data_IF_607319171447
#
_entry.id   IF_607319171447
#
_cell.length_a   1.000
_cell.length_b   1.000
_cell.length_c   1.000
_cell.angle_alpha   90.00
_cell.angle_beta   90.00
_cell.angle_gamma   90.00
#
_symmetry.space_group_name_H-M   'P 1'
#
loop_
_entity.id
_entity.type
_entity.pdbx_description
1 polymer ?
#
# COMPACT_ATOMS: atom_id res chain seq x y z
N UNK A 1 65.43 31.64 56.19
CA UNK A 1 64.85 32.54 55.12
C UNK A 1 64.52 31.87 53.74
N UNK A 2 63.85 30.54 53.50
CA UNK A 2 63.24 30.69 52.14
C UNK A 2 61.88 29.71 52.36
N UNK A 3 60.96 29.90 51.45
CA UNK A 3 59.69 30.23 51.43
C UNK A 3 59.30 29.11 50.45
N UNK A 4 58.93 27.62 50.51
CA UNK A 4 58.45 26.89 49.41
C UNK A 4 57.23 27.37 48.88
N UNK A 5 57.56 27.50 47.47
CA UNK A 5 56.55 27.62 46.42
C UNK A 5 55.60 26.36 46.53
N UNK A 6 54.33 26.88 46.83
CA UNK A 6 52.97 26.05 46.72
C UNK A 6 53.12 25.93 44.96
N UNK A 7 52.89 24.46 44.63
CA UNK A 7 52.59 24.66 43.01
C UNK A 7 51.31 23.91 43.00
N UNK A 8 50.49 24.74 42.31
CA UNK A 8 49.12 24.63 41.93
C UNK A 8 48.58 23.88 41.47
N UNK A 9 48.68 22.48 41.18
CA UNK A 9 48.22 21.46 40.14
C UNK A 9 46.82 22.01 40.13
N UNK A 10 46.79 22.60 38.64
CA UNK A 10 45.03 22.53 38.52
C UNK A 10 45.03 21.09 37.53
N UNK A 11 43.97 20.48 38.22
CA UNK A 11 43.44 19.22 37.19
C UNK A 11 42.20 19.75 36.55
N UNK A 12 42.91 19.81 34.76
CA UNK A 12 41.77 19.64 33.94
C UNK A 12 41.27 18.29 33.85
N UNK A 13 39.94 18.77 34.34
CA UNK A 13 39.41 17.56 34.63
C UNK A 13 38.39 17.56 32.94
N UNK A 14 38.70 16.62 32.05
CA UNK A 14 38.17 16.64 30.59
C UNK A 14 36.54 16.83 30.94
N UNK A 15 36.05 17.99 30.35
CA UNK A 15 34.44 17.85 30.07
C UNK A 15 34.04 17.03 29.16
N UNK A 16 34.22 15.75 29.68
CA UNK A 16 32.80 15.14 29.12
C UNK A 16 31.43 15.51 28.83
N UNK A 17 30.50 15.63 27.45
CA UNK A 17 29.50 16.07 27.42
C UNK A 17 28.60 14.60 27.93
N UNK A 18 27.32 15.14 28.77
CA UNK A 18 26.41 14.12 29.06
C UNK A 18 26.33 13.03 27.85
N UNK A 19 26.47 11.74 27.77
CA UNK A 19 25.32 10.71 27.07
C UNK A 19 24.49 11.19 26.90
N UNK A 20 23.62 12.16 25.74
CA UNK A 20 22.24 11.72 25.73
C UNK A 20 22.22 10.59 24.97
N UNK A 21 21.34 9.55 26.40
CA UNK A 21 20.38 8.09 26.10
C UNK A 21 19.94 8.70 25.24
N UNK A 22 19.48 7.94 23.73
CA UNK A 22 19.10 7.93 22.87
C UNK A 22 17.34 7.44 23.36
N UNK A 23 16.29 7.91 23.19
CA UNK A 23 14.71 8.04 23.94
C UNK A 23 14.11 7.36 22.69
N UNK A 24 13.65 6.36 23.14
CA UNK A 24 12.40 5.44 22.81
C UNK A 24 11.28 6.31 21.85
N UNK A 25 11.05 5.99 20.61
CA UNK A 25 10.03 6.73 19.94
C UNK A 25 9.18 5.37 19.27
N UNK A 26 8.21 5.67 19.72
CA UNK A 26 7.06 4.43 19.47
C UNK A 26 6.29 4.93 18.23
N UNK A 27 6.09 3.72 17.03
CA UNK A 27 5.12 4.24 15.50
C UNK A 27 4.22 2.94 15.43
N UNK A 28 3.01 3.47 14.91
CA UNK A 28 2.40 2.65 14.08
C UNK A 28 2.26 3.17 12.80
N UNK A 29 2.16 2.24 11.82
CA UNK A 29 2.20 2.58 10.09
C UNK A 29 1.24 1.63 9.81
N UNK A 30 -0.04 2.29 9.40
CA UNK A 30 -1.46 1.89 8.98
C UNK A 30 -0.81 2.22 7.21
N UNK A 31 -1.74 0.88 6.74
CA UNK A 31 -1.32 0.42 5.06
C UNK A 31 -2.67 0.67 4.32
N UNK A 32 -3.44 1.59 3.73
CA UNK A 32 -4.33 1.58 3.24
C UNK A 32 -4.80 1.16 1.50
N UNK A 33 -5.66 0.55 1.45
CA UNK A 33 -5.48 0.90 -0.47
C UNK A 33 -6.85 2.08 -0.44
N UNK A 34 -6.12 2.73 -2.01
CA UNK A 34 -6.85 4.10 -2.59
C UNK A 34 -8.54 4.20 -2.22
N UNK A 35 -9.15 4.84 -1.51
CA UNK A 35 -10.73 4.67 -1.64
C UNK A 35 -11.28 3.28 -0.85
N UNK A 36 -10.57 2.75 -0.38
CA UNK A 36 -10.73 1.33 0.86
C UNK A 36 -10.54 1.39 1.98
N UNK A 37 -10.13 0.14 2.35
CA UNK A 37 -9.09 -0.08 3.61
C UNK A 37 -8.17 -0.25 3.81
N UNK A 38 -7.87 -1.20 4.75
CA UNK A 38 -6.50 -1.56 5.41
C UNK A 38 -6.11 -2.76 4.47
N UNK A 39 -4.63 -3.01 4.03
CA UNK A 39 -4.37 -3.86 3.41
C UNK A 39 -3.78 -5.03 4.85
N UNK A 40 -4.73 -5.76 5.19
CA UNK A 40 -4.65 -6.39 6.13
C UNK A 40 -3.97 -8.22 5.84
N UNK A 41 -4.19 -9.40 6.54
CA UNK A 41 -3.86 -9.97 6.26
C UNK A 41 -4.68 -11.27 5.49
N UNK A 42 -5.23 -11.33 5.40
CA UNK A 42 -6.30 -11.79 4.19
C UNK A 42 -5.80 -10.93 2.16
N UNK A 43 -5.03 -9.94 2.59
CA UNK A 43 -3.78 -10.31 1.50
C UNK A 43 -2.66 -10.05 1.25
N UNK A 44 -1.83 -10.72 2.72
CA UNK A 44 -0.73 -10.64 3.33
C UNK A 44 -0.54 -9.27 3.60
N UNK A 45 -0.80 -8.43 3.53
CA UNK A 45 -0.71 -7.31 4.54
C UNK A 45 0.17 -6.25 3.44
N UNK A 46 1.13 -5.45 4.02
CA UNK A 46 2.24 -4.39 3.14
C UNK A 46 3.41 -4.69 3.86
N UNK A 47 4.29 -4.84 3.53
CA UNK A 47 5.84 -4.04 4.23
C UNK A 47 6.20 -2.47 3.74
N UNK A 48 6.80 -2.50 5.15
CA UNK A 48 6.73 -0.68 5.47
C UNK A 48 8.14 -0.87 6.11
N UNK A 49 9.25 0.17 5.16
CA UNK A 49 10.19 0.22 5.98
C UNK A 49 10.23 1.63 6.20
N UNK A 50 11.02 1.92 7.29
CA UNK A 50 11.39 3.54 7.99
C UNK A 50 13.03 3.66 7.76
N UNK A 51 13.45 4.32 6.46
CA UNK A 51 14.98 4.96 6.70
C UNK A 51 14.99 6.29 7.36
N UNK A 52 16.35 6.70 7.57
CA UNK A 52 16.64 7.77 7.76
C UNK A 52 16.91 8.24 6.37
N UNK A 53 16.46 9.49 6.15
CA UNK A 53 16.29 10.58 5.02
C UNK A 53 17.43 10.84 4.28
N UNK A 54 18.75 11.22 5.67
CA UNK A 54 20.16 11.77 5.50
C UNK A 54 20.80 10.70 4.79
N UNK A 55 21.17 9.71 5.80
CA UNK A 55 21.83 8.22 5.99
C UNK A 55 21.57 7.18 4.65
N UNK A 56 20.20 7.16 4.74
CA UNK A 56 19.30 5.71 4.27
C UNK A 56 19.18 4.56 5.05
N UNK A 57 19.91 4.97 6.64
CA UNK A 57 19.97 3.48 7.52
C UNK A 57 18.53 3.20 7.44
N UNK A 58 18.16 1.93 7.76
CA UNK A 58 16.78 1.29 8.27
C UNK A 58 16.68 1.34 9.55
N UNK A 59 15.94 2.24 9.99
CA UNK A 59 15.48 2.35 11.45
C UNK A 59 14.67 1.47 12.50
N UNK A 60 13.68 0.79 11.29
CA UNK A 60 12.78 -0.22 11.14
C UNK A 60 12.33 -1.08 9.97
N UNK A 61 11.47 -1.90 10.21
CA UNK A 61 11.09 -2.62 9.17
C UNK A 61 10.15 -3.56 9.66
N UNK A 62 8.87 -4.34 8.59
CA UNK A 62 8.23 -5.54 8.76
C UNK A 62 6.94 -5.31 8.34
N UNK A 63 6.13 -6.15 8.42
CA UNK A 63 5.04 -6.30 8.01
C UNK A 63 3.40 -5.65 8.34
N UNK A 64 2.53 -5.15 7.71
CA UNK A 64 1.58 -4.65 8.38
C UNK A 64 0.19 -6.13 9.12
N UNK A 65 0.01 -6.06 9.64
CA UNK A 65 -0.90 -7.27 10.65
C UNK A 65 -2.32 -6.68 11.20
N UNK A 66 -3.10 -7.41 11.35
CA UNK A 66 -4.44 -7.42 11.71
C UNK A 66 -5.47 -7.52 10.25
N UNK A 67 -6.81 -7.40 10.49
CA UNK A 67 -8.08 -7.14 9.96
C UNK A 67 -8.00 -5.64 8.93
N UNK A 68 -8.80 -6.15 7.80
CA UNK A 68 -8.88 -4.82 6.79
C UNK A 68 -9.76 -3.67 7.89
N UNK A 69 -10.28 -4.21 8.54
CA UNK A 69 -11.22 -3.06 9.48
C UNK A 69 -12.38 -2.74 8.99
N UNK A 70 -12.76 -1.81 9.92
CA UNK A 70 -14.68 -2.05 10.07
C UNK A 70 -15.18 -0.91 8.66
N UNK A 71 -15.83 -1.82 7.89
CA UNK A 71 -15.88 -0.79 6.31
C UNK A 71 -17.35 -0.01 6.96
N UNK A 72 -17.90 0.44 8.31
CA UNK A 72 -18.95 1.49 8.47
C UNK A 72 -18.04 2.64 8.87
N UNK A 73 -17.26 2.79 9.89
CA UNK A 73 -16.64 3.58 10.38
C UNK A 73 -15.38 3.80 9.15
N UNK A 74 -14.67 2.96 8.78
CA UNK A 74 -13.78 3.25 7.23
C UNK A 74 -14.46 4.60 6.07
N UNK A 75 -15.14 3.95 6.08
CA UNK A 75 -16.43 4.44 4.92
C UNK A 75 -17.47 5.61 4.78
N UNK A 76 -17.56 5.54 6.00
CA UNK A 76 -18.98 6.21 6.42
C UNK A 76 -19.07 6.75 7.73
N UNK A 77 -17.80 6.84 8.18
CA UNK A 77 -17.41 7.72 9.49
C UNK A 77 -17.20 8.94 9.50
N UNK A 78 -18.10 9.64 10.62
CA UNK A 78 -18.61 11.00 10.95
C UNK A 78 -16.99 11.97 10.76
N UNK A 79 -15.56 11.27 11.28
CA UNK A 79 -14.65 12.31 11.59
C UNK A 79 -13.89 13.25 9.98
N UNK A 80 -14.35 13.21 8.75
CA UNK A 80 -13.92 12.97 8.33
C UNK A 80 -12.08 13.23 7.90
N UNK A 81 -11.32 14.48 7.88
CA UNK A 81 -9.76 13.88 7.13
C UNK A 81 -9.22 13.61 8.55
N UNK A 82 -9.65 13.69 9.69
CA UNK A 82 -8.96 13.74 11.08
C UNK A 82 -9.91 12.53 11.88
N UNK A 83 -10.70 11.73 11.49
CA UNK A 83 -11.76 10.40 11.70
C UNK A 83 -10.99 9.62 12.16
N UNK A 84 -10.91 8.85 13.33
CA UNK A 84 -10.20 8.01 14.05
C UNK A 84 -11.15 6.73 12.75
N UNK A 85 -10.14 6.13 12.24
CA UNK A 85 -11.14 5.31 11.04
C UNK A 85 -10.53 3.94 11.62
N UNK A 86 -9.54 3.68 12.52
CA UNK A 86 -9.03 2.04 13.26
C UNK A 86 -9.93 1.70 14.40
N UNK A 87 -9.77 0.26 14.14
CA UNK A 87 -9.97 -0.28 15.35
C UNK A 87 -8.52 -1.12 16.03
N UNK A 88 -8.23 -1.64 17.20
CA UNK A 88 -7.37 -2.03 17.74
C UNK A 88 -6.93 -3.40 16.48
N UNK A 89 -7.76 -4.32 15.75
CA UNK A 89 -7.38 -4.75 14.79
C UNK A 89 -6.99 -5.08 14.14
N UNK A 90 -7.27 -3.43 13.52
CA UNK A 90 -6.92 -3.31 12.15
C UNK A 90 -5.31 -3.45 11.88
N UNK A 91 -5.10 -3.37 10.77
CA UNK A 91 -3.99 -4.09 10.30
C UNK A 91 -2.80 -2.78 10.68
N UNK A 92 -2.20 -2.84 10.87
CA UNK A 92 -0.94 -1.96 11.39
C UNK A 92 0.38 -2.85 11.63
N UNK A 93 1.68 -1.92 11.21
CA UNK A 93 2.85 -1.98 11.53
C UNK A 93 3.09 -1.67 13.02
N UNK A 94 3.69 -2.42 13.71
CA UNK A 94 4.49 -1.49 15.08
C UNK A 94 6.14 -1.45 14.84
N UNK A 95 6.40 -0.15 15.51
CA UNK A 95 7.82 0.06 15.39
C UNK A 95 8.35 0.72 16.31
N UNK A 96 9.48 0.30 17.11
CA UNK A 96 9.88 1.32 17.97
C UNK A 96 11.76 1.63 17.68
N UNK A 97 11.97 2.94 17.60
CA UNK A 97 13.16 3.44 17.21
C UNK A 97 13.47 4.35 18.37
N UNK A 98 15.01 4.13 19.04
CA UNK A 98 15.67 4.86 19.56
C UNK A 98 15.87 5.92 18.75
N UNK A 99 16.14 7.28 19.06
CA UNK A 99 16.29 8.37 18.78
C UNK A 99 17.05 9.55 19.67
N UNK A 100 18.25 9.94 19.31
CA UNK A 100 18.64 10.73 20.39
C UNK A 100 18.91 12.18 19.66
N UNK A 101 18.38 13.12 18.45
CA UNK A 101 17.99 13.65 17.98
C UNK A 101 16.65 13.87 16.94
N UNK A 102 16.30 14.67 16.98
CA UNK A 102 15.07 14.59 15.77
C UNK A 102 15.26 14.37 14.43
N UNK A 103 14.75 13.59 13.56
CA UNK A 103 15.50 12.64 12.23
C UNK A 103 14.98 12.90 11.41
N UNK A 104 14.63 13.26 10.08
CA UNK A 104 13.66 13.36 9.29
C UNK A 104 13.72 12.07 8.59
N UNK A 105 12.63 11.18 8.52
CA UNK A 105 12.55 9.68 8.01
C UNK A 105 11.87 9.30 6.43
N UNK A 106 11.92 8.89 5.75
CA UNK A 106 11.05 8.01 4.73
C UNK A 106 10.68 7.06 4.39
N UNK A 107 9.15 7.09 4.74
CA UNK A 107 8.50 5.51 4.77
C UNK A 107 8.00 5.18 3.64
N UNK A 108 8.12 3.98 3.42
CA UNK A 108 7.74 3.39 2.00
C UNK A 108 6.98 2.22 2.65
N UNK A 109 6.07 2.17 1.98
CA UNK A 109 4.97 0.58 1.88
C UNK A 109 4.73 -0.03 0.35
N UNK A 110 5.12 -1.22 0.73
CA UNK A 110 5.04 -1.84 -1.00
C UNK A 110 3.78 -2.94 -0.52
N UNK A 111 2.95 -3.27 -0.78
CA UNK A 111 1.74 -4.11 -0.95
C UNK A 111 0.35 -4.21 -1.91
N UNK A 112 -0.53 -5.27 -1.84
CA UNK A 112 -0.56 -6.05 -1.51
C UNK A 112 0.80 -7.61 -1.11
N UNK A 113 1.09 -8.02 -0.30
CA UNK A 113 1.91 -9.07 -0.08
C UNK A 113 1.90 -10.27 -1.14
N UNK A 114 0.17 -10.60 -1.06
CA UNK A 114 0.07 -12.07 -1.43
C UNK A 114 -0.44 -12.04 -3.26
N UNK A 115 -0.25 -10.81 -3.39
CA UNK A 115 -0.53 -10.65 -4.85
C UNK A 115 0.54 -9.30 -5.80
N UNK A 116 1.73 -9.85 -5.59
CA UNK A 116 2.70 -9.27 -5.78
C UNK A 116 3.01 -8.18 -7.10
N UNK A 117 1.77 -9.20 -8.03
CA UNK A 117 1.72 -8.19 -9.83
C UNK A 117 0.61 -7.50 -9.49
N UNK A 118 -0.13 -6.82 -8.69
CA UNK A 118 -0.78 -5.85 -8.09
C UNK A 118 -0.43 -5.03 -7.31
N UNK A 119 0.88 -5.20 -6.92
CA UNK A 119 1.63 -4.74 -5.62
C UNK A 119 1.64 -3.50 -6.36
N UNK A 120 1.28 -2.23 -5.25
CA UNK A 120 1.74 -0.98 -5.32
C UNK A 120 2.53 -0.30 -4.11
N UNK A 121 3.05 0.78 -4.01
CA UNK A 121 4.00 1.53 -3.19
C UNK A 121 3.80 2.90 -3.23
N UNK A 122 3.85 3.40 -1.93
CA UNK A 122 4.07 4.66 -1.59
C UNK A 122 4.44 5.50 -0.97
N UNK A 123 5.25 6.46 -0.04
CA UNK A 123 5.97 6.75 0.31
C UNK A 123 5.54 7.87 0.84
N UNK A 124 6.10 7.86 2.40
CA UNK A 124 5.75 9.56 2.85
C UNK A 124 7.20 10.00 4.04
N UNK A 125 7.84 10.92 3.46
CA UNK A 125 7.99 11.62 4.29
C UNK A 125 8.05 12.55 5.63
N UNK A 126 8.33 12.68 6.67
CA UNK A 126 8.43 12.96 8.22
C UNK A 126 8.98 13.24 9.45
N UNK A 127 9.27 13.87 10.40
CA UNK A 127 10.31 14.42 11.65
C UNK A 127 9.67 13.19 12.28
N UNK A 128 10.57 12.13 12.70
CA UNK A 128 10.82 12.00 14.29
C UNK A 128 11.27 12.69 15.47
N UNK A 129 10.38 12.82 16.34
CA UNK A 129 10.73 13.52 17.03
C UNK A 129 10.95 12.85 18.37
N UNK A 130 12.56 12.51 19.62
CA UNK A 130 12.88 11.65 20.06
C UNK A 130 11.70 12.07 21.28
N UNK A 131 10.94 10.66 21.93
CA UNK A 131 9.78 10.18 22.78
C UNK A 131 8.52 10.65 21.98
N UNK A 132 8.22 11.40 21.28
CA UNK A 132 7.05 11.83 20.66
C UNK A 132 6.48 10.73 19.74
N UNK A 133 5.49 9.97 20.52
CA UNK A 133 4.66 8.42 19.98
C UNK A 133 3.82 9.07 18.82
N UNK A 134 3.81 8.19 17.73
CA UNK A 134 2.89 8.10 17.14
C UNK A 134 2.27 7.13 16.59
N UNK A 135 0.90 7.29 17.50
CA UNK A 135 0.43 5.91 17.56
C UNK A 135 -1.57 6.16 17.72
N UNK A 136 -2.17 4.84 17.62
CA UNK A 136 -3.49 5.04 17.58
C UNK A 136 -4.09 6.21 16.47
N UNK A 137 -5.06 7.13 16.95
CA UNK A 137 -5.46 8.18 15.99
C UNK A 137 -4.56 9.00 15.68
N UNK A 138 -3.58 9.26 15.99
CA UNK A 138 -2.07 10.01 15.44
C UNK A 138 -1.54 9.18 14.91
N UNK A 139 -1.98 8.01 14.07
CA UNK A 139 -0.45 7.18 13.34
C UNK A 139 -0.26 7.44 12.21
N UNK A 140 0.82 6.95 11.73
CA UNK A 140 0.46 7.09 10.59
C UNK A 140 0.50 6.52 9.37
N UNK A 141 -0.60 6.68 8.29
CA UNK A 141 -1.24 6.37 7.43
C UNK A 141 -0.36 6.34 5.74
N UNK A 142 -0.23 5.87 4.93
CA UNK A 142 0.18 5.18 3.65
C UNK A 142 -1.16 4.79 2.79
N UNK A 143 -1.06 5.14 1.66
CA UNK A 143 -2.30 4.83 0.51
C UNK A 143 -1.74 4.26 -0.43
N UNK A 144 -2.09 3.58 -0.88
CA UNK A 144 -1.71 2.49 -1.98
C UNK A 144 -3.03 2.51 -2.98
N UNK A 145 -2.31 3.02 -4.69
CA UNK A 145 -3.44 2.87 -5.60
C UNK A 145 -3.03 1.91 -6.13
N UNK A 146 -4.18 1.12 -6.82
CA UNK A 146 -4.16 0.01 -7.34
C UNK A 146 -6.02 -0.90 -6.96
N UNK A 147 -5.79 -1.89 -8.19
CA UNK A 147 -6.90 -2.79 -7.55
C UNK A 147 -6.16 -4.08 -8.10
N UNK A 148 -6.22 -5.11 -7.71
CA UNK A 148 -6.63 -6.66 -7.95
C UNK A 148 -7.02 -6.76 -9.11
N UNK A 149 -6.39 -7.74 -10.21
CA UNK A 149 -7.18 -8.06 -11.14
C UNK A 149 -6.48 -9.27 -11.44
N UNK A 150 -7.22 -10.20 -11.25
CA UNK A 150 -7.09 -11.66 -11.10
C UNK A 150 -7.72 -12.40 -11.93
N UNK A 151 -6.74 -13.58 -13.12
CA UNK A 151 -7.35 -14.01 -14.12
C UNK A 151 -8.43 -15.31 -13.23
N UNK A 152 -9.70 -15.49 -14.02
CA UNK A 152 -10.44 -16.88 -13.59
C UNK A 152 -9.64 -17.60 -14.49
N UNK A 153 -9.88 -17.46 -15.81
CA UNK A 153 -10.30 -18.26 -17.01
C UNK A 153 -10.26 -17.50 -18.44
N UNK A 154 -9.25 -17.72 -19.07
CA UNK A 154 -8.51 -16.34 -20.14
C UNK A 154 -7.91 -17.57 -21.08
N UNK A 155 -8.76 -17.75 -22.33
CA UNK A 155 -7.75 -18.23 -23.85
C UNK A 155 -8.53 -17.91 -24.94
N UNK A 156 -8.47 -18.56 -25.86
CA UNK A 156 -8.98 -18.68 -27.20
C UNK A 156 -9.34 -20.36 -27.56
N UNK A 157 -10.47 -20.94 -28.02
CA UNK A 157 -10.49 -21.94 -28.55
C UNK A 157 -10.46 -22.36 -29.69
N UNK A 158 -10.06 -23.98 -30.29
CA UNK A 158 -9.57 -24.23 -31.95
C UNK A 158 -10.53 -23.03 -32.71
N UNK A 159 -11.74 -23.62 -32.73
CA UNK A 159 -12.66 -23.04 -33.47
C UNK A 159 -12.80 -20.92 -33.54
N UNK A 160 -11.62 -20.69 -32.61
CA UNK A 160 -11.56 -19.11 -32.41
C UNK A 160 -12.09 -18.03 -31.65
N UNK A 161 -13.23 -18.99 -30.59
CA UNK A 161 -13.93 -18.17 -29.73
C UNK A 161 -13.37 -18.62 -28.30
N UNK A 162 -13.10 -17.16 -27.85
CA UNK A 162 -12.34 -16.35 -26.76
C UNK A 162 -13.49 -16.01 -25.87
N UNK A 163 -12.54 -16.12 -24.38
CA UNK A 163 -13.25 -16.23 -23.07
C UNK A 163 -11.90 -15.15 -22.44
N UNK A 164 -12.64 -13.95 -21.82
CA UNK A 164 -11.56 -13.71 -20.42
C UNK A 164 -12.56 -13.21 -19.36
N UNK A 165 -11.96 -13.83 -18.45
CA UNK A 165 -13.08 -14.19 -16.98
C UNK A 165 -11.83 -13.57 -15.93
N UNK A 166 -12.02 -12.70 -15.54
CA UNK A 166 -10.90 -11.76 -14.46
C UNK A 166 -11.70 -11.46 -12.90
N UNK A 167 -11.46 -11.73 -11.51
CA UNK A 167 -11.70 -11.08 -10.72
C UNK A 167 -10.87 -9.84 -10.56
N UNK A 168 -11.80 -9.14 -10.33
CA UNK A 168 -12.07 -7.74 -9.97
C UNK A 168 -12.02 -7.49 -8.29
N UNK A 169 -11.10 -6.68 -7.18
CA UNK A 169 -11.60 -5.90 -6.63
C UNK A 169 -10.12 -4.89 -5.73
N UNK A 170 -10.98 -3.79 -4.84
CA UNK A 170 -9.64 -3.04 -4.42
C UNK A 170 -8.49 -3.99 -3.78
N UNK A 171 -7.56 -3.59 -3.38
CA UNK A 171 -6.06 -3.90 -3.16
C UNK A 171 -6.18 -4.50 -1.65
N UNK A 172 -7.40 -3.94 -1.03
CA UNK A 172 -7.70 -4.40 0.37
C UNK A 172 -8.42 -6.12 0.55
N UNK A 173 -8.85 -6.43 -0.68
CA UNK A 173 -9.94 -7.38 -1.23
C UNK A 173 -11.21 -7.37 -1.09
N UNK A 174 -11.81 -5.91 -1.77
CA UNK A 174 -13.06 -5.55 -0.91
C UNK A 174 -13.53 -5.60 -2.53
N UNK A 175 -14.88 -6.24 -2.26
CA UNK A 175 -15.10 -6.58 -3.60
C UNK A 175 -15.91 -5.62 -4.69
N UNK A 176 -15.49 -5.34 -5.75
CA UNK A 176 -16.00 -4.68 -6.76
C UNK A 176 -17.56 -5.21 -7.52
N UNK A 177 -18.37 -5.01 -7.12
CA UNK A 177 -19.64 -4.95 -7.14
C UNK A 177 -20.89 -3.81 -7.71
N UNK A 178 -21.73 -4.29 -8.72
CA UNK A 178 -22.64 -3.26 -8.44
C UNK A 178 -23.53 -2.48 -7.62
N UNK A 179 -23.82 -1.65 -7.12
CA UNK A 179 -24.71 -1.36 -6.01
C UNK A 179 -23.64 -1.52 -4.84
N UNK A 180 -22.84 -1.73 -4.70
CA UNK A 180 -21.82 -2.49 -3.37
C UNK A 180 -21.00 -0.80 -3.09
N UNK A 181 -20.65 -1.34 -1.76
CA UNK A 181 -19.94 0.02 -1.14
C UNK A 181 -18.76 0.41 -2.35
N UNK A 182 -17.85 -0.81 -2.87
CA UNK A 182 -17.07 -0.07 -3.98
C UNK A 182 -17.77 -0.46 -5.42
N UNK A 183 -18.86 0.47 -5.65
CA UNK A 183 -19.41 -0.09 -6.42
C UNK A 183 -18.75 0.20 -8.19
N UNK A 184 -19.23 -1.21 -8.87
CA UNK A 184 -18.93 -1.44 -10.23
C UNK A 184 -18.90 -0.32 -11.02
N UNK A 185 -20.11 0.61 -11.41
CA UNK A 185 -20.25 2.03 -11.55
C UNK A 185 -19.58 2.91 -12.20
N UNK A 186 -18.68 2.91 -10.89
CA UNK A 186 -17.62 4.30 -10.15
C UNK A 186 -16.13 3.96 -11.12
N UNK A 187 -16.07 2.79 -11.92
CA UNK A 187 -14.93 2.30 -11.93
C UNK A 187 -14.89 2.12 -13.40
N UNK A 188 -14.06 2.88 -14.52
CA UNK A 188 -14.51 2.08 -15.90
C UNK A 188 -13.61 1.39 -16.22
N UNK A 189 -13.66 0.30 -16.75
CA UNK A 189 -13.34 -1.16 -16.81
C UNK A 189 -13.11 -1.44 -18.46
N UNK A 190 -12.40 -1.75 -18.65
CA UNK A 190 -11.87 -1.90 -20.62
C UNK A 190 -11.21 -3.13 -20.42
N UNK A 191 -11.33 -3.86 -21.27
CA UNK A 191 -10.69 -5.40 -21.56
C UNK A 191 -9.95 -4.73 -23.52
N UNK A 192 -9.21 -5.15 -23.50
CA UNK A 192 -8.37 -5.18 -24.89
C UNK A 192 -7.90 -5.84 -25.28
N UNK A 193 -7.84 -6.28 -26.23
CA UNK A 193 -6.88 -7.60 -27.33
C UNK A 193 -6.24 -7.15 -27.58
N UNK A 194 -4.50 -7.55 -27.60
CA UNK A 194 -3.47 -6.94 -28.18
C UNK A 194 -2.84 -8.22 -29.07
N UNK A 195 -2.92 -7.75 -30.62
CA UNK A 195 -2.26 -8.20 -31.59
C UNK A 195 -1.03 -7.83 -31.52
N UNK A 196 -0.48 -8.66 -33.15
CA UNK A 196 0.65 -8.10 -33.78
C UNK A 196 0.62 -6.64 -34.07
N UNK A 197 1.79 -5.65 -34.33
CA UNK A 197 2.38 -4.79 -35.29
C UNK A 197 1.25 -3.77 -34.22
N UNK A 198 0.92 -3.54 -33.27
CA UNK A 198 0.18 -2.61 -32.71
C UNK A 198 -1.45 -3.06 -32.84
N UNK A 199 -1.68 -3.70 -33.66
CA UNK A 199 -3.34 -3.63 -33.81
C UNK A 199 -3.60 -4.11 -32.38
N UNK A 200 -4.52 -3.44 -31.81
CA UNK A 200 -5.79 -3.62 -30.71
C UNK A 200 -7.32 -3.62 -30.94
N UNK A 201 -8.19 -4.59 -30.29
CA UNK A 201 -9.70 -4.35 -29.90
C UNK A 201 -10.37 -4.51 -28.85
N UNK A 202 -11.26 -3.12 -28.58
CA UNK A 202 -12.17 -3.79 -26.77
C UNK A 202 -12.95 -5.01 -27.20
N UNK A 203 -12.98 -5.23 -25.87
CA UNK A 203 -13.59 -6.35 -25.65
C UNK A 203 -14.79 -6.00 -24.54
N UNK A 204 -16.06 -6.02 -24.42
CA UNK A 204 -16.97 -5.69 -23.61
C UNK A 204 -17.30 -6.69 -22.31
N UNK A 205 -16.04 -6.21 -21.01
CA UNK A 205 -16.34 -6.83 -19.53
C UNK A 205 -17.18 -6.84 -19.63
N UNK A 206 -18.35 -7.70 -18.66
CA UNK A 206 -19.47 -7.48 -17.92
C UNK A 206 -19.83 -8.45 -16.88
N UNK A 207 -20.16 -7.85 -16.12
CA UNK A 207 -20.68 -8.49 -14.44
C UNK A 207 -21.11 -9.82 -14.43
N UNK A 208 -20.48 -10.86 -14.09
CA UNK A 208 -20.71 -12.51 -14.38
C UNK A 208 -21.94 -12.44 -13.53
N UNK A 209 -22.38 -11.79 -12.12
CA UNK A 209 -23.52 -12.06 -11.47
C UNK A 209 -23.03 -12.76 -10.11
N UNK A 210 -21.77 -12.92 -10.05
CA UNK A 210 -21.52 -13.97 -9.25
C UNK A 210 -20.20 -13.55 -8.53
N UNK A 211 -20.20 -13.32 -7.59
CA UNK A 211 -18.75 -12.46 -6.60
C UNK A 211 -18.10 -11.30 -7.05
N UNK A 212 -16.52 -11.65 -7.37
CA UNK A 212 -15.90 -10.14 -8.04
C UNK A 212 -15.75 -10.51 -9.67
N UNK A 213 -16.28 -11.55 -10.23
CA UNK A 213 -16.51 -11.96 -11.79
C UNK A 213 -16.58 -10.87 -12.42
N UNK A 214 -16.01 -10.46 -13.42
CA UNK A 214 -16.14 -10.05 -14.95
C UNK A 214 -15.88 -10.85 -15.58
N UNK A 215 -16.62 -10.97 -17.00
CA UNK A 215 -16.36 -11.78 -18.18
C UNK A 215 -16.58 -10.43 -19.43
N UNK A 216 -16.17 -11.53 -20.58
CA UNK A 216 -16.07 -11.25 -22.07
C UNK A 216 -15.81 -12.31 -22.82
N UNK A 217 -16.84 -12.78 -23.56
CA UNK A 217 -17.00 -13.50 -24.51
C UNK A 217 -16.96 -12.72 -26.23
N UNK A 218 -15.84 -13.73 -27.00
CA UNK A 218 -15.69 -13.43 -28.76
C UNK A 218 -15.27 -14.16 -29.55
N UNK A 219 -16.26 -14.10 -30.77
CA UNK A 219 -16.15 -15.18 -31.33
C UNK A 219 -15.02 -15.15 -32.59
N UNK A 220 -14.14 -13.94 -33.18
CA UNK A 220 -13.17 -13.91 -33.49
C UNK A 220 -12.36 -13.57 -33.00
N UNK A 221 -10.90 -13.77 -32.71
CA UNK A 221 -9.73 -12.95 -32.02
C UNK A 221 -8.90 -12.14 -32.92
N UNK A 222 -9.11 -11.09 -32.68
CA UNK A 222 -7.90 -10.01 -33.35
C UNK A 222 -6.95 -11.14 -33.71
N UNK A 223 -6.58 -11.26 -35.19
CA UNK A 223 -5.10 -11.47 -35.83
C UNK A 223 -4.14 -11.29 -34.96
N UNK A 224 -3.42 -12.35 -34.54
CA UNK A 224 -2.23 -12.16 -33.46
C UNK A 224 -2.60 -11.91 -32.24
N UNK A 225 -3.77 -12.12 -32.03
CA UNK A 225 -3.77 -11.53 -30.19
C UNK A 225 -2.96 -12.39 -29.62
N UNK A 226 -2.26 -12.29 -28.39
CA UNK A 226 -1.58 -12.91 -27.84
C UNK A 226 -1.65 -12.71 -26.31
N UNK A 227 -2.14 -11.18 -26.57
CA UNK A 227 -2.58 -10.92 -24.75
C UNK A 227 -4.12 -10.07 -25.02
N UNK A 228 -4.53 -9.86 -23.58
CA UNK A 228 -5.61 -8.83 -23.22
C UNK A 228 -5.01 -7.99 -22.27
N UNK A 229 -5.05 -7.09 -22.09
CA UNK A 229 -4.98 -6.18 -21.24
C UNK A 229 -6.55 -5.52 -20.34
N UNK A 230 -6.01 -5.37 -19.37
CA UNK A 230 -7.25 -4.92 -18.35
C UNK A 230 -6.78 -3.51 -17.79
N UNK A 231 -7.70 -2.64 -18.24
CA UNK A 231 -7.64 -1.55 -17.58
C UNK A 231 -8.26 -1.07 -16.58
N UNK A 232 -8.41 -0.77 -15.56
CA UNK A 232 -9.07 -0.18 -14.30
C UNK A 232 -9.00 1.17 -14.05
N UNK A 233 -9.82 2.36 -14.10
CA UNK A 233 -9.71 3.40 -13.55
C UNK A 233 -11.17 4.51 -12.61
N UNK A 234 -10.84 4.09 -11.88
CA UNK A 234 -12.12 5.29 -10.74
C UNK A 234 -11.95 6.62 -10.96
N UNK A 235 -13.59 6.53 -11.21
CA UNK A 235 -14.08 7.86 -11.33
C UNK A 235 -13.98 9.12 -10.08
N UNK A 236 -14.04 8.56 -9.00
CA UNK A 236 -14.08 9.70 -7.72
C UNK A 236 -12.89 9.32 -7.14
N UNK A 237 -11.78 8.78 -7.61
CA UNK A 237 -10.55 8.87 -6.69
C UNK A 237 -9.67 8.81 -8.00
N UNK A 238 -8.03 8.94 -7.59
CA UNK A 238 -7.25 8.50 -9.02
C UNK A 238 -6.24 7.52 -8.29
N UNK A 239 -7.41 6.07 -8.38
CA UNK A 239 -7.38 5.20 -8.43
C UNK A 239 -7.13 4.34 -9.81
N UNK A 240 -6.02 3.55 -10.14
CA UNK A 240 -5.73 3.11 -11.33
C UNK A 240 -5.02 2.01 -11.60
N UNK A 241 -5.39 1.43 -12.45
CA UNK A 241 -4.40 -0.12 -12.78
C UNK A 241 -4.54 -0.24 -14.12
N UNK A 242 -3.73 -1.43 -14.55
CA UNK A 242 -3.22 -1.96 -15.83
C UNK A 242 -2.37 -3.02 -15.85
N UNK A 243 -2.91 -4.03 -16.33
CA UNK A 243 -2.47 -5.66 -16.16
C UNK A 243 -2.92 -6.22 -17.74
N UNK A 244 -1.64 -6.70 -18.18
CA UNK A 244 -1.55 -7.37 -19.32
C UNK A 244 -1.47 -8.60 -18.87
N UNK A 245 -2.39 -9.87 -19.72
CA UNK A 245 -2.53 -11.26 -19.38
C UNK A 245 -2.44 -11.58 -20.30
N UNK A 246 -1.83 -12.86 -20.43
CA UNK A 246 -1.65 -13.98 -21.63
C UNK A 246 -3.05 -14.51 -21.98
N UNK A 247 -3.00 -14.73 -23.49
CA UNK A 247 -3.81 -15.57 -24.09
C UNK A 247 -3.72 -16.55 -24.47
N UNK A 248 -4.03 -17.70 -23.62
CA UNK A 248 -3.66 -19.34 -23.70
C UNK A 248 -5.00 -20.40 -24.63
#
# INVERSE_FOLDING_TARGET
>A
MVKPFALLLLFFLPWLPPAVAATETQIEIGVLANGAKFIGDSKGGAYVIVADETTGDILAEGRTRGSTGDTERIMRGKGGRHGDISTPDDAVFRGSIALDAPRKVLITATGPLDHPESAAEAEKSLWLIPGEHLLSANRILLELSGYLIEPVDIGIDPDGRGIVRVSLEMLCGCPIQPGGTWDADTINKTATLLGEQGNSAPVPLRYSGEGTVYEARFDSPLPGARFVRIDLAGTRNANTTSRRIPLD
#
